data_IF_201051225305
#
_entry.id   IF_201051225305
#
_cell.length_a   1.000
_cell.length_b   1.000
_cell.length_c   1.000
_cell.angle_alpha   90.00
_cell.angle_beta   90.00
_cell.angle_gamma   90.00
#
_symmetry.space_group_name_H-M   'P 1'
#
loop_
_entity.id
_entity.type
_entity.pdbx_description
1 polymer ?
#
# COMPACT_ATOMS: atom_id res chain seq x y z
N UNK A 1 2.18 0.45 -8.31
CA UNK A 1 3.10 1.70 -7.98
C UNK A 1 4.96 1.41 -8.17
N UNK A 2 5.45 2.62 -8.20
CA UNK A 2 6.66 2.24 -8.68
C UNK A 2 7.26 2.28 -7.52
N UNK A 3 6.98 1.38 -6.72
CA UNK A 3 7.74 1.12 -5.25
C UNK A 3 8.52 -0.68 -5.29
N UNK A 4 9.66 -0.27 -4.49
CA UNK A 4 10.11 -1.94 -4.34
C UNK A 4 9.77 -2.39 -3.41
N UNK A 5 9.36 -3.80 -3.36
CA UNK A 5 8.56 -5.01 -2.93
C UNK A 5 8.86 -4.19 -1.00
N UNK A 6 9.94 -4.07 -0.84
CA UNK A 6 10.53 -3.91 0.44
C UNK A 6 9.49 -2.59 1.25
N UNK A 7 9.65 -1.57 0.25
CA UNK A 7 8.38 -0.69 0.78
C UNK A 7 7.06 -0.72 0.68
N UNK A 8 6.63 -1.49 -0.46
CA UNK A 8 5.19 -1.77 0.08
C UNK A 8 5.02 -2.74 1.21
N UNK A 9 6.39 -3.26 1.76
CA UNK A 9 6.11 -4.03 2.92
C UNK A 9 5.90 -3.11 4.28
N UNK A 10 7.02 -2.36 4.23
CA UNK A 10 7.33 -0.95 5.27
C UNK A 10 5.82 -0.55 5.47
N UNK A 11 5.17 -0.09 4.25
CA UNK A 11 3.73 0.18 4.19
C UNK A 11 2.45 -0.54 5.34
N UNK A 12 2.81 -1.67 5.04
CA UNK A 12 1.91 -2.73 5.68
C UNK A 12 1.99 -3.07 6.78
N UNK A 13 3.32 -2.69 7.32
CA UNK A 13 3.81 -2.89 8.52
C UNK A 13 3.80 -1.47 9.29
N UNK A 14 3.57 -0.22 9.06
CA UNK A 14 3.16 0.46 9.28
C UNK A 14 1.76 0.61 9.41
N UNK A 15 1.08 0.00 9.38
CA UNK A 15 -0.62 0.03 8.74
C UNK A 15 -1.28 0.75 7.99
N UNK A 16 -0.21 1.54 7.05
CA UNK A 16 -0.50 2.57 5.78
C UNK A 16 -1.39 1.76 4.81
N UNK A 17 -1.69 1.03 4.40
CA UNK A 17 -2.44 0.04 3.71
C UNK A 17 -3.26 -1.52 4.43
N UNK A 18 -4.34 -1.36 4.27
CA UNK A 18 -5.28 -2.38 4.31
C UNK A 18 -4.90 -3.57 3.57
N UNK A 19 -5.02 -5.09 4.29
CA UNK A 19 -4.26 -5.85 3.51
C UNK A 19 -5.36 -7.20 4.06
N UNK A 20 -5.60 -8.28 3.40
CA UNK A 20 -6.07 -9.86 3.57
C UNK A 20 -4.81 -10.41 4.31
N UNK A 21 -5.07 -11.53 5.13
CA UNK A 21 -3.90 -12.26 5.76
C UNK A 21 -4.38 -13.45 5.26
N UNK A 22 -3.57 -14.35 4.62
CA UNK A 22 -4.35 -15.68 4.07
C UNK A 22 -3.02 -16.70 4.10
N UNK A 23 -2.74 -17.60 5.60
CA UNK A 23 -1.77 -18.30 6.47
C UNK A 23 -0.48 -17.47 6.40
N UNK A 24 0.24 -17.59 5.26
CA UNK A 24 1.85 -16.91 5.23
C UNK A 24 1.72 -15.90 4.48
N UNK A 25 0.48 -15.47 3.41
CA UNK A 25 0.58 -14.65 2.16
C UNK A 25 -0.44 -13.32 2.73
N UNK A 26 0.31 -12.22 2.30
CA UNK A 26 -0.45 -10.61 2.27
C UNK A 26 -0.95 -10.76 0.99
N UNK A 27 -2.07 -10.39 0.86
CA UNK A 27 -2.90 -9.23 -0.48
C UNK A 27 -3.41 -8.76 -0.06
N UNK A 28 -2.78 -7.39 -1.34
CA UNK A 28 -3.14 -6.18 -0.99
C UNK A 28 -4.33 -6.52 -2.26
N UNK A 29 -5.50 -5.49 -1.47
CA UNK A 29 -6.14 -5.16 -3.13
C UNK A 29 -5.85 -3.71 -3.48
N UNK A 30 -6.23 -3.55 -5.17
CA UNK A 30 -5.80 -2.65 -6.11
C UNK A 30 -6.54 -1.36 -5.78
N UNK A 31 -7.70 -1.55 -5.45
CA UNK A 31 -8.79 -0.68 -5.00
C UNK A 31 -8.13 0.28 -4.35
N UNK A 32 -7.80 -0.60 -2.94
CA UNK A 32 -7.69 0.07 -1.86
C UNK A 32 -6.24 1.06 -2.03
N UNK A 33 -5.28 0.28 -2.66
CA UNK A 33 -3.94 1.16 -3.31
C UNK A 33 -4.49 2.52 -3.94
N UNK A 34 -5.41 2.32 -4.71
CA UNK A 34 -5.49 3.73 -5.75
C UNK A 34 -5.82 4.44 -4.76
N UNK A 35 -6.98 4.13 -3.58
CA UNK A 35 -7.42 4.80 -3.17
C UNK A 35 -6.42 6.00 -2.40
N UNK A 36 -5.75 5.10 -1.84
CA UNK A 36 -4.01 5.55 -0.90
C UNK A 36 -3.58 6.44 -1.68
N UNK A 37 -2.87 6.12 -2.63
CA UNK A 37 -2.47 7.18 -3.95
C UNK A 37 -3.74 8.73 -3.66
N UNK A 38 -4.81 8.11 -4.17
CA UNK A 38 -5.37 9.42 -4.47
C UNK A 38 -5.12 10.20 -2.92
N UNK A 39 -5.31 9.52 -2.36
CA UNK A 39 -5.60 10.53 -0.48
C UNK A 39 -3.72 10.76 -0.43
N UNK A 40 -3.00 10.92 -1.07
CA UNK A 40 -1.33 11.15 -0.66
C UNK A 40 -1.29 11.87 -2.38
N UNK A 41 -1.61 12.15 -3.10
CA UNK A 41 -1.40 13.16 -4.13
C UNK A 41 -1.01 14.43 -3.51
N UNK A 42 0.15 14.94 -3.94
CA UNK A 42 0.65 16.46 -3.65
C UNK A 42 1.22 16.78 -4.63
N UNK A 43 0.98 17.94 -5.02
CA UNK A 43 1.29 18.85 -5.94
C UNK A 43 3.00 19.78 -5.92
N UNK A 44 4.33 19.67 -6.35
CA UNK A 44 4.66 20.53 -5.97
C UNK A 44 4.77 21.84 -6.06
N UNK A 45 5.49 23.18 -5.06
CA UNK A 45 4.90 24.32 -5.86
C UNK A 45 6.07 24.13 -6.90
#
# INVERSE_FOLDING_TARGET
MGRSIWAVREMVWAGKLPVVRDGRRILLDVHDMDRWIEMQKTTYP
#
